data_IF_498387188748
#
_entry.id   IF_498387188748
#
_cell.length_a   1.000
_cell.length_b   1.000
_cell.length_c   1.000
_cell.angle_alpha   90.00
_cell.angle_beta   90.00
_cell.angle_gamma   90.00
#
_symmetry.space_group_name_H-M   'P 1'
#
loop_
_entity.id
_entity.type
_entity.pdbx_description
1 polymer ?
#
# COMPACT_ATOMS: atom_id res chain seq x y z
N UNK A 1 -0.82 -4.88 -27.10
CA UNK A 1 -0.01 -3.66 -26.56
C UNK A 1 -0.94 -2.74 -25.65
N UNK A 2 -0.78 -3.21 -24.25
CA UNK A 2 -1.31 -2.68 -23.36
C UNK A 2 -0.72 -0.80 -23.32
N UNK A 3 -2.29 -0.03 -22.94
CA UNK A 3 -1.58 1.11 -22.80
C UNK A 3 -3.23 2.29 -22.20
N UNK A 4 -3.19 2.96 -22.33
CA UNK A 4 -4.15 4.02 -21.34
C UNK A 4 -5.61 3.40 -21.42
N UNK A 5 -6.07 2.91 -22.81
CA UNK A 5 -7.20 2.67 -23.09
C UNK A 5 -7.33 1.10 -22.84
N UNK A 6 -6.60 0.36 -22.25
CA UNK A 6 -6.47 -1.64 -22.04
C UNK A 6 -7.25 -1.17 -20.71
N UNK A 7 -7.56 -0.19 -19.33
CA UNK A 7 -8.39 -0.46 -17.95
C UNK A 7 -9.36 0.74 -18.12
N UNK A 8 -10.58 0.31 -17.59
CA UNK A 8 -11.41 1.24 -17.24
C UNK A 8 -12.02 1.23 -16.13
N UNK A 9 -12.03 2.49 -15.62
CA UNK A 9 -11.70 2.78 -13.73
C UNK A 9 -13.20 2.91 -13.69
N UNK A 10 -13.87 2.68 -12.26
CA UNK A 10 -14.57 3.78 -11.68
C UNK A 10 -14.51 5.24 -11.22
N UNK A 11 -15.26 6.05 -12.35
CA UNK A 11 -14.65 7.36 -12.25
C UNK A 11 -15.51 7.94 -11.56
N UNK A 12 -16.39 7.20 -10.74
CA UNK A 12 -17.72 8.76 -10.26
C UNK A 12 -17.19 9.16 -8.91
N UNK A 13 -17.55 10.66 -9.59
CA UNK A 13 -16.73 11.99 -8.44
C UNK A 13 -15.73 11.66 -9.09
N UNK A 14 -15.34 11.51 -10.09
CA UNK A 14 -13.51 11.43 -10.36
C UNK A 14 -13.28 13.19 -11.55
N UNK A 15 -12.53 13.68 -11.29
CA UNK A 15 -12.64 14.77 -12.57
C UNK A 15 -11.02 14.25 -13.42
N UNK A 16 -10.78 13.99 -14.26
CA UNK A 16 -9.50 14.28 -15.14
C UNK A 16 -8.78 15.50 -14.79
N UNK A 17 -7.75 15.73 -14.46
CA UNK A 17 -7.07 16.46 -14.07
C UNK A 17 -5.70 16.76 -14.98
N UNK A 18 -4.87 15.57 -15.28
CA UNK A 18 -3.74 15.76 -16.47
C UNK A 18 -3.67 14.41 -17.18
N UNK A 19 -3.12 14.45 -18.09
CA UNK A 19 -3.41 13.67 -19.19
C UNK A 19 -1.90 13.43 -19.88
N UNK A 20 -1.15 12.66 -19.66
CA UNK A 20 0.49 12.21 -20.62
C UNK A 20 0.01 10.70 -21.25
N UNK A 21 1.39 10.70 -21.79
CA UNK A 21 0.86 9.32 -23.13
C UNK A 21 0.84 7.64 -22.33
N UNK A 22 1.43 7.88 -21.24
CA UNK A 22 1.60 6.66 -20.26
C UNK A 22 0.69 6.95 -18.87
N UNK A 23 -0.32 8.14 -19.07
CA UNK A 23 -0.63 8.39 -17.35
C UNK A 23 -1.70 9.12 -17.81
N UNK A 24 -2.26 8.95 -16.54
CA UNK A 24 -3.77 9.65 -16.04
C UNK A 24 -3.73 9.96 -14.68
N UNK A 25 -4.37 11.31 -14.59
CA UNK A 25 -4.53 11.83 -12.73
C UNK A 25 -5.93 12.35 -13.25
N UNK A 26 -6.57 11.88 -11.92
CA UNK A 26 -8.16 12.74 -11.42
C UNK A 26 -7.99 13.16 -10.21
N UNK A 27 -8.49 13.68 -10.10
CA UNK A 27 -9.01 14.48 -8.55
C UNK A 27 -10.65 14.71 -8.75
N UNK A 28 -10.50 13.96 -7.07
CA UNK A 28 -12.30 14.38 -6.62
C UNK A 28 -12.60 15.69 -5.65
N UNK A 29 -14.02 16.18 -4.93
CA UNK A 29 -14.07 16.84 -4.51
C UNK A 29 -13.21 17.03 -3.21
N UNK A 30 -12.74 15.66 -2.82
CA UNK A 30 -12.27 15.82 -1.19
C UNK A 30 -10.44 16.02 -1.58
N UNK A 31 -10.41 15.90 -2.64
CA UNK A 31 -8.60 16.37 -3.23
C UNK A 31 -8.32 16.17 -2.95
N UNK A 32 -8.34 14.42 -3.13
CA UNK A 32 -7.82 13.34 -3.37
C UNK A 32 -6.98 12.71 -4.92
N UNK A 33 -6.17 12.12 -5.14
CA UNK A 33 -5.50 11.42 -6.34
C UNK A 33 -5.52 10.05 -7.10
N UNK A 34 -6.27 10.11 -7.93
CA UNK A 34 -6.55 8.47 -8.73
C UNK A 34 -5.22 8.93 -9.43
N UNK A 35 -4.34 8.05 -10.13
CA UNK A 35 -3.55 7.85 -10.99
C UNK A 35 -3.59 6.30 -11.70
N UNK A 36 -3.57 6.40 -13.07
CA UNK A 36 -3.27 5.30 -13.46
C UNK A 36 -1.77 5.56 -14.35
N UNK A 37 -0.71 4.58 -14.37
CA UNK A 37 0.25 4.57 -14.88
C UNK A 37 0.50 3.22 -15.86
N UNK A 38 0.63 3.08 -16.84
CA UNK A 38 1.50 1.80 -17.67
C UNK A 38 2.38 2.00 -18.16
N UNK A 39 3.52 0.77 -17.35
CA UNK A 39 4.77 1.17 -17.33
C UNK A 39 5.16 0.07 -18.76
N UNK A 40 5.78 0.32 -19.57
CA UNK A 40 6.61 -0.43 -20.90
C UNK A 40 8.00 -1.04 -20.62
N UNK A 41 7.94 -1.63 -19.08
CA UNK A 41 9.30 -2.12 -19.20
C UNK A 41 8.85 -3.61 -17.72
N UNK A 42 9.75 -4.18 -17.83
CA UNK A 42 10.02 -5.55 -16.53
C UNK A 42 9.79 -4.59 -15.51
N UNK A 43 8.58 -5.36 -14.84
CA UNK A 43 8.01 -4.82 -13.82
C UNK A 43 8.80 -4.72 -12.66
N UNK A 44 9.35 -3.59 -11.53
CA UNK A 44 10.27 -3.66 -10.49
C UNK A 44 9.64 -4.46 -9.25
N UNK A 45 9.08 -5.30 -9.14
CA UNK A 45 8.35 -6.29 -8.23
C UNK A 45 9.83 -7.74 -8.24
N UNK A 46 9.94 -8.03 -7.13
CA UNK A 46 10.94 -9.07 -7.05
C UNK A 46 10.03 -10.89 -7.03
N UNK A 47 8.75 -10.93 -6.48
CA UNK A 47 8.22 -11.41 -6.51
C UNK A 47 6.59 -11.53 -6.26
N UNK A 48 6.26 -12.41 -6.51
CA UNK A 48 4.14 -12.52 -6.79
C UNK A 48 3.80 -13.51 -5.72
N UNK A 49 5.10 -14.91 -5.76
CA UNK A 49 4.81 -15.65 -5.02
C UNK A 49 5.36 -15.71 -3.66
N UNK A 50 6.58 -15.10 -3.39
CA UNK A 50 7.65 -14.89 -2.14
C UNK A 50 7.19 -13.55 -1.80
N UNK A 51 5.84 -13.56 -0.81
CA UNK A 51 5.62 -12.69 -0.24
C UNK A 51 6.65 -11.58 0.62
N UNK A 52 7.29 -12.41 1.32
CA UNK A 52 8.44 -11.78 2.02
C UNK A 52 9.38 -11.08 1.36
N UNK A 53 10.02 -11.29 0.37
CA UNK A 53 10.46 -10.43 -0.70
C UNK A 53 10.25 -9.28 -1.56
N UNK A 54 9.01 -9.34 -1.62
CA UNK A 54 7.65 -8.37 -1.87
C UNK A 54 7.69 -7.45 -1.20
N UNK A 55 7.63 -7.34 0.18
CA UNK A 55 7.30 -6.75 1.46
C UNK A 55 8.46 -6.11 1.50
N UNK A 56 9.88 -6.79 1.48
CA UNK A 56 11.06 -6.62 1.97
C UNK A 56 11.58 -5.25 0.27
N UNK A 57 11.30 -5.44 -0.38
CA UNK A 57 11.30 -4.61 -1.27
C UNK A 57 10.16 -3.51 -0.92
N UNK A 58 9.19 -3.16 -0.90
CA UNK A 58 8.38 -1.99 -0.77
C UNK A 58 8.80 -1.05 0.72
N UNK A 59 9.50 -2.09 1.61
CA UNK A 59 10.00 -1.44 2.76
C UNK A 59 11.86 -0.95 2.49
N UNK A 60 12.12 -1.70 1.69
CA UNK A 60 13.13 -0.87 1.39
C UNK A 60 12.58 0.58 -0.08
N UNK A 61 12.18 0.49 -0.31
CA UNK A 61 11.44 1.56 -1.34
C UNK A 61 11.15 2.86 -0.41
N UNK A 62 10.01 2.44 0.40
CA UNK A 62 9.83 3.16 2.06
C UNK A 62 11.05 3.91 2.17
N UNK A 63 11.70 3.57 2.99
CA UNK A 63 12.67 4.00 3.92
C UNK A 63 12.26 4.61 5.22
N UNK A 64 13.15 5.22 5.27
CA UNK A 64 12.32 6.57 6.81
C UNK A 64 11.16 7.02 6.17
N UNK A 65 10.45 7.04 5.06
CA UNK A 65 9.72 7.85 4.63
C UNK A 65 7.98 7.61 4.82
N UNK A 66 7.94 6.29 5.32
CA UNK A 66 6.83 4.96 5.40
C UNK A 66 6.84 3.91 5.79
N UNK A 67 5.73 3.74 6.52
CA UNK A 67 5.23 2.00 6.67
C UNK A 67 4.24 1.00 5.93
N UNK A 68 4.29 0.32 6.36
CA UNK A 68 3.38 -0.95 5.31
C UNK A 68 2.48 -0.97 6.68
N UNK A 69 1.11 -0.75 5.66
CA UNK A 69 -0.34 -0.98 6.27
C UNK A 69 -0.57 -2.32 5.89
N UNK A 70 -0.43 -2.43 4.29
CA UNK A 70 -0.09 -4.12 4.02
C UNK A 70 -0.05 -4.34 2.98
N UNK A 71 0.74 -5.31 2.03
CA UNK A 71 1.23 -5.75 0.82
C UNK A 71 0.47 -7.12 0.66
N UNK A 72 -0.43 -7.65 -0.26
CA UNK A 72 -0.71 -9.12 -0.28
C UNK A 72 -0.69 -8.64 -2.39
N UNK A 73 -1.07 -10.17 -2.55
CA UNK A 73 -1.42 -10.61 -3.94
C UNK A 73 -2.91 -11.26 -3.78
N UNK A 74 -3.60 -11.13 -4.63
CA UNK A 74 -4.68 -11.64 -4.99
C UNK A 74 -5.64 -11.82 -6.76
N UNK A 75 -6.20 -12.51 -7.31
CA UNK A 75 -7.33 -12.17 -8.03
C UNK A 75 -7.30 -11.11 -8.28
N UNK A 76 -8.01 -10.37 -9.02
CA UNK A 76 -8.52 -8.44 -9.90
C UNK A 76 -8.66 -8.36 -11.33
N UNK A 77 -9.64 -8.88 -11.82
CA UNK A 77 -10.05 -8.84 -12.71
C UNK A 77 -9.51 -10.16 -13.65
N UNK A 78 -9.86 -11.42 -12.85
CA UNK A 78 -9.13 -12.82 -13.72
C UNK A 78 -7.67 -12.69 -13.70
N UNK A 79 -6.79 -11.97 -13.26
CA UNK A 79 -5.72 -11.92 -13.17
C UNK A 79 -4.49 -11.59 -11.91
N UNK A 80 -3.64 -12.43 -11.29
CA UNK A 80 -2.85 -11.96 -9.97
C UNK A 80 -2.09 -10.74 -10.15
N UNK A 81 -2.64 -9.93 -9.12
CA UNK A 81 -2.25 -8.82 -8.92
C UNK A 81 -1.93 -8.21 -7.61
N UNK A 82 -1.20 -7.11 -7.28
CA UNK A 82 -0.75 -6.90 -5.78
C UNK A 82 -1.05 -5.12 -5.45
N UNK A 83 -1.29 -6.12 -4.74
CA UNK A 83 -1.87 -4.63 -4.13
C UNK A 83 -1.22 -3.84 -2.58
N UNK A 84 -1.38 -2.80 -2.51
CA UNK A 84 -0.44 -2.28 -1.47
C UNK A 84 -1.05 -0.95 -0.78
N UNK A 85 -0.62 -0.92 0.55
CA UNK A 85 -1.38 0.31 1.64
C UNK A 85 0.05 0.81 2.02
N UNK A 86 0.59 2.31 1.82
CA UNK A 86 1.52 2.30 2.60
C UNK A 86 0.52 3.75 3.48
N UNK A 87 1.27 4.23 4.76
CA UNK A 87 1.28 5.20 5.61
C UNK A 87 2.98 6.30 5.35
N UNK A 88 2.27 7.02 4.79
CA UNK A 88 3.39 8.01 4.52
C UNK A 88 3.70 9.33 5.16
N UNK A 89 4.35 9.64 5.70
CA UNK A 89 5.45 11.17 6.23
C UNK A 89 4.26 12.13 5.04
N UNK A 90 3.84 13.64 5.74
CA UNK A 90 4.25 14.98 4.62
C UNK A 90 5.20 14.84 4.38
N UNK A 91 6.16 15.81 3.85
CA UNK A 91 6.95 16.18 3.25
C UNK A 91 7.63 17.91 4.25
N UNK A 92 8.16 17.69 5.13
CA UNK A 92 8.45 19.44 5.72
C UNK A 92 7.06 19.33 7.02
N UNK A 93 6.25 18.19 7.25
CA UNK A 93 5.27 18.57 7.86
C UNK A 93 5.68 17.25 9.25
N UNK A 94 5.84 17.95 10.34
CA UNK A 94 6.00 16.48 11.82
C UNK A 94 4.82 15.67 11.76
N UNK A 95 3.07 16.37 11.69
CA UNK A 95 2.10 15.55 11.54
C UNK A 95 1.37 15.13 10.41
N UNK A 96 -0.19 14.67 10.22
CA UNK A 96 -0.90 14.53 9.48
C UNK A 96 0.30 13.38 8.19
N UNK A 97 -0.71 12.77 7.83
CA UNK A 97 -0.15 11.54 7.28
C UNK A 97 -1.08 11.56 5.69
N UNK A 98 -0.20 10.31 4.98
CA UNK A 98 -0.79 10.11 3.74
C UNK A 98 -0.85 8.61 3.29
N UNK A 99 -1.78 8.36 3.05
CA UNK A 99 -2.05 7.15 2.48
C UNK A 99 -2.36 6.79 1.13
N UNK A 100 -1.55 5.85 0.43
CA UNK A 100 -1.10 5.72 -0.56
C UNK A 100 -1.40 3.99 -0.48
N UNK A 101 -2.63 3.70 -1.15
CA UNK A 101 -3.21 2.49 -2.00
C UNK A 101 -3.05 2.25 -3.62
N UNK A 102 -2.61 1.03 -3.43
CA UNK A 102 -2.30 0.86 -5.26
C UNK A 102 -2.98 -0.64 -5.31
N UNK A 103 -3.14 -0.92 -7.06
CA UNK A 103 -3.44 -2.67 -7.64
C UNK A 103 -2.45 -2.29 -8.62
N UNK A 104 -1.28 -2.89 -8.36
CA UNK A 104 -0.26 -3.41 -9.62
C UNK A 104 -0.89 -4.52 -10.47
N UNK A 105 -1.03 -4.86 -11.97
CA UNK A 105 -1.14 -5.98 -12.61
C UNK A 105 0.49 -6.07 -13.48
N UNK A 106 1.32 -7.09 -12.96
CA UNK A 106 2.03 -7.07 -13.73
C UNK A 106 2.42 -8.16 -14.89
N UNK A 107 3.13 -8.02 -15.77
CA UNK A 107 3.36 -8.39 -17.20
C UNK A 107 4.78 -9.03 -17.21
N UNK A 108 4.94 -9.46 -18.24
CA UNK A 108 6.39 -10.18 -18.77
C UNK A 108 7.11 -8.50 -18.90
N UNK A 109 6.56 -7.82 -19.85
CA UNK A 109 6.94 -6.13 -20.29
C UNK A 109 6.70 -5.10 -19.90
N UNK A 110 5.77 -5.42 -19.52
CA UNK A 110 4.54 -4.55 -18.58
C UNK A 110 3.76 -4.24 -17.74
N UNK A 111 3.39 -3.04 -16.62
CA UNK A 111 2.48 -3.24 -15.61
C UNK A 111 1.70 -1.83 -16.18
N UNK A 112 0.16 -2.32 -15.43
CA UNK A 112 -0.89 -1.28 -15.09
C UNK A 112 -0.54 -1.08 -13.60
N UNK A 113 -0.67 -0.14 -13.45
CA UNK A 113 -0.45 0.52 -12.13
C UNK A 113 -1.57 1.41 -12.00
N UNK A 114 -2.38 1.33 -10.61
CA UNK A 114 -3.49 2.04 -10.04
C UNK A 114 -2.93 2.83 -8.92
N UNK A 115 -3.25 3.72 -8.60
CA UNK A 115 -3.25 4.30 -7.30
C UNK A 115 -3.95 5.32 -6.68
N UNK A 116 -4.01 5.31 -5.52
CA UNK A 116 -5.07 6.18 -4.66
C UNK A 116 -4.29 6.76 -3.46
N UNK A 117 -3.77 8.34 -3.84
CA UNK A 117 -3.71 9.10 -2.23
C UNK A 117 -4.76 10.10 -1.84
N UNK A 118 -4.90 9.63 -0.46
CA UNK A 118 -5.44 10.27 0.32
C UNK A 118 -4.74 11.20 1.51
N UNK A 119 -4.57 12.32 1.23
CA UNK A 119 -4.05 13.07 2.46
C UNK A 119 -4.75 13.32 4.01
N UNK A 120 -4.31 12.91 5.38
CA UNK A 120 -5.26 13.29 5.99
C UNK A 120 -5.05 15.10 6.53
N UNK A 121 -6.20 15.69 5.94
CA UNK A 121 -6.55 17.08 6.08
C UNK A 121 -7.32 17.36 7.28
N UNK A 122 -6.82 19.01 7.77
CA UNK A 122 -7.43 19.76 8.95
C UNK A 122 -6.89 19.13 10.22
N UNK A 123 -7.75 18.35 11.17
CA UNK A 123 -7.05 18.36 12.74
C UNK A 123 -6.71 16.92 12.64
N UNK A 124 -5.13 16.70 12.89
CA UNK A 124 -4.99 15.37 12.47
C UNK A 124 -4.87 14.42 14.06
N UNK A 125 -4.06 13.30 14.02
CA UNK A 125 -4.66 11.74 14.62
C UNK A 125 -6.02 11.86 15.57
N UNK A 126 -6.64 12.11 15.18
CA UNK A 126 -7.85 12.21 15.91
C UNK A 126 -8.22 10.44 15.63
N UNK A 127 -8.29 10.10 14.96
CA UNK A 127 -8.35 8.44 15.02
C UNK A 127 -7.26 7.54 15.77
N UNK A 128 -5.94 8.09 15.58
CA UNK A 128 -5.19 7.42 16.69
C UNK A 128 -5.76 7.84 18.31
N UNK A 129 -6.03 9.04 18.80
CA UNK A 129 -6.11 9.35 19.96
C UNK A 129 -7.85 8.42 20.27
N UNK A 130 -8.45 8.73 19.79
CA UNK A 130 -9.73 8.23 20.19
C UNK A 130 -9.31 6.56 20.28
N UNK A 131 -8.63 5.73 19.41
CA UNK A 131 -8.82 4.15 19.59
C UNK A 131 -7.68 4.43 20.52
N UNK A 132 -6.81 4.59 20.73
CA UNK A 132 -6.29 4.95 22.11
C UNK A 132 -6.81 4.96 23.26
N UNK A 133 -7.23 5.50 23.77
CA UNK A 133 -8.18 6.24 24.86
C UNK A 133 -8.86 4.66 24.91
N UNK A 134 -9.82 4.03 23.83
CA UNK A 134 -10.85 3.01 23.63
C UNK A 134 -9.94 1.64 23.96
N UNK A 135 -8.86 1.65 23.54
CA UNK A 135 -8.22 -0.03 23.86
C UNK A 135 -7.55 0.46 25.50
N UNK A 136 -7.23 1.63 26.20
CA UNK A 136 -6.38 1.85 26.92
C UNK A 136 -8.27 1.90 28.18
N UNK A 137 -9.24 2.00 28.16
CA UNK A 137 -10.32 1.75 28.31
C UNK A 137 -10.74 0.66 28.75
N UNK A 138 -10.59 -0.35 27.68
CA UNK A 138 -10.52 -1.52 27.58
C UNK A 138 -9.78 -2.45 28.49
N UNK A 139 -9.13 -1.81 28.95
CA UNK A 139 -7.69 -2.59 30.15
C UNK A 139 -6.30 -2.98 29.25
N UNK A 140 -6.16 -2.54 27.73
CA UNK A 140 -5.03 -2.47 26.90
C UNK A 140 -4.04 -1.67 27.61
N UNK A 141 -2.52 -1.91 27.99
CA UNK A 141 -1.99 -1.18 28.53
C UNK A 141 -0.98 -0.26 27.40
N UNK A 142 -0.94 0.76 27.34
CA UNK A 142 0.37 1.61 26.31
C UNK A 142 1.15 2.23 27.02
N UNK A 143 2.49 2.09 27.06
CA UNK A 143 2.89 2.56 28.68
C UNK A 143 4.41 3.38 27.81
N UNK A 144 4.80 4.43 27.43
CA UNK A 144 6.07 4.72 26.63
C UNK A 144 7.06 4.37 27.63
N UNK A 145 7.99 4.09 26.70
CA UNK A 145 9.60 3.65 27.58
C UNK A 145 10.26 5.01 27.81
N UNK A 146 11.58 4.97 27.70
CA UNK A 146 12.31 5.77 28.07
C UNK A 146 12.84 7.07 27.69
N UNK A 147 12.39 6.44 25.93
CA UNK A 147 12.87 7.43 24.49
C UNK A 147 11.43 7.81 24.30
N UNK A 148 9.95 7.42 25.10
CA UNK A 148 9.10 8.07 24.76
C UNK A 148 7.97 7.43 23.63
N UNK A 149 8.31 6.22 23.47
CA UNK A 149 7.97 5.24 22.24
C UNK A 149 6.39 4.35 23.09
N UNK A 150 5.75 4.47 22.89
CA UNK A 150 4.49 3.84 23.57
C UNK A 150 4.58 1.93 22.51
N UNK A 151 4.94 1.38 23.65
CA UNK A 151 5.47 -0.02 23.47
C UNK A 151 3.33 -1.03 23.32
N UNK A 152 3.74 -1.49 22.09
CA UNK A 152 2.87 -2.07 21.88
C UNK A 152 1.81 -1.51 20.65
N UNK A 153 2.16 -0.14 20.62
CA UNK A 153 1.08 0.79 19.76
C UNK A 153 1.44 0.75 18.25
N UNK A 154 2.69 0.80 18.21
CA UNK A 154 2.63 0.48 16.44
C UNK A 154 4.19 -0.46 16.26
N UNK A 155 3.55 -1.13 15.21
CA UNK A 155 4.75 -1.85 14.41
C UNK A 155 4.67 -2.92 13.35
N UNK A 156 5.73 -3.01 12.60
CA UNK A 156 5.49 -3.44 11.23
C UNK A 156 4.91 -4.85 11.11
N UNK A 157 3.72 -4.91 10.31
CA UNK A 157 2.75 -6.39 10.67
C UNK A 157 3.54 -7.32 10.12
N UNK A 158 4.40 -7.07 9.42
CA UNK A 158 5.39 -8.52 8.47
C UNK A 158 7.03 -8.53 9.19
N UNK A 159 7.22 -7.61 10.37
CA UNK A 159 8.42 -7.84 11.13
C UNK A 159 8.27 -7.15 12.01
N UNK A 160 7.65 -7.76 13.11
CA UNK A 160 7.52 -6.96 14.75
C UNK A 160 9.14 -6.70 14.74
N UNK A 161 9.97 -6.93 14.81
CA UNK A 161 11.31 -6.46 15.31
C UNK A 161 12.16 -5.45 14.13
N UNK A 162 11.20 -4.85 13.37
CA UNK A 162 11.66 -3.44 12.87
C UNK A 162 11.85 -2.68 14.01
N UNK A 163 12.56 -1.54 14.05
CA UNK A 163 12.56 -0.39 14.59
C UNK A 163 11.84 0.24 14.52
N UNK A 164 11.53 0.94 15.80
CA UNK A 164 10.08 1.71 16.06
C UNK A 164 10.09 2.75 14.92
N UNK A 165 8.86 3.42 14.26
CA UNK A 165 9.08 4.52 13.65
C UNK A 165 7.39 4.76 13.84
N UNK A 166 7.25 6.26 13.40
CA UNK A 166 5.81 7.15 14.06
C UNK A 166 5.21 6.75 12.96
N UNK A 167 5.79 6.04 11.62
CA UNK A 167 5.09 5.49 10.59
C UNK A 167 4.39 4.32 9.81
N UNK A 168 5.11 3.14 11.44
CA UNK A 168 4.61 1.93 11.19
C UNK A 168 3.34 2.09 11.35
N UNK A 169 2.61 0.80 10.79
CA UNK A 169 0.85 0.80 11.36
C UNK A 169 1.01 0.47 12.80
N UNK A 170 -0.06 1.46 13.00
CA UNK A 170 -0.29 1.25 14.80
C UNK A 170 -2.01 0.46 15.01
N UNK A 171 -1.87 0.44 15.98
CA UNK A 171 -3.24 -0.04 16.11
C UNK A 171 -4.89 0.67 15.72
N UNK A 172 -4.60 1.75 15.45
CA UNK A 172 -5.32 2.77 15.13
C UNK A 172 -5.85 2.21 13.36
N UNK A 173 -4.66 1.70 12.80
CA UNK A 173 -4.81 1.56 11.98
C UNK A 173 -5.35 0.32 10.73
N UNK A 174 -5.88 -0.51 12.19
CA UNK A 174 -6.85 -2.28 12.07
C UNK A 174 -7.99 -1.66 11.35
N UNK A 175 -8.66 -2.30 10.28
CA UNK A 175 -9.96 -2.16 9.45
C UNK A 175 -10.99 -2.35 10.25
N UNK A 176 -10.98 -2.68 11.47
CA UNK A 176 -12.37 -2.89 12.63
C UNK A 176 -12.39 -1.41 12.79
N UNK A 177 -12.01 -0.56 12.78
CA UNK A 177 -12.38 1.22 12.67
C UNK A 177 -12.46 1.89 11.62
N UNK A 178 -12.87 0.96 10.64
CA UNK A 178 -13.23 1.77 9.75
C UNK A 178 -14.48 2.54 9.50
N UNK A 179 -15.52 1.61 9.48
CA UNK A 179 -16.74 1.89 10.15
C UNK A 179 -16.85 2.81 10.90
N UNK A 180 -16.42 3.38 12.00
CA UNK A 180 -16.29 4.60 12.91
C UNK A 180 -16.02 5.85 12.83
N UNK A 181 -14.60 5.32 11.24
CA UNK A 181 -13.94 7.17 10.56
C UNK A 181 -14.00 6.76 9.24
N UNK A 182 -15.34 6.63 8.90
CA UNK A 182 -15.47 6.48 7.27
C UNK A 182 -14.88 7.55 6.61
N UNK A 183 -14.31 8.75 7.26
CA UNK A 183 -14.28 10.05 6.57
C UNK A 183 -12.31 9.90 6.61
N UNK A 184 -12.07 8.75 7.53
CA UNK A 184 -10.55 9.03 7.96
C UNK A 184 -9.85 8.53 6.37
N UNK A 185 -8.66 9.17 6.01
CA UNK A 185 -7.90 8.81 4.49
C UNK A 185 -7.54 7.19 4.60
N UNK A 186 -7.24 6.74 5.77
CA UNK A 186 -6.72 5.27 5.73
C UNK A 186 -8.22 4.48 5.27
N UNK A 187 -9.60 5.26 5.73
CA UNK A 187 -10.79 4.19 5.63
C UNK A 187 -11.15 4.57 4.14
N UNK A 188 -11.13 5.85 3.66
CA UNK A 188 -11.36 5.96 2.27
C UNK A 188 -10.09 5.37 1.25
N UNK A 189 -9.00 5.66 1.70
CA UNK A 189 -8.16 4.53 0.60
C UNK A 189 -8.57 2.96 0.16
N UNK A 190 -8.77 2.47 1.68
CA UNK A 190 -9.60 0.82 1.37
C UNK A 190 -10.74 0.76 0.85
N UNK A 191 -11.30 1.99 1.03
CA UNK A 191 -12.35 2.03 0.47
C UNK A 191 -12.63 2.05 -1.25
N UNK A 192 -11.88 2.94 -1.76
CA UNK A 192 -11.32 3.11 -3.28
C UNK A 192 -10.47 1.92 -3.88
N UNK A 193 -9.93 1.29 -3.17
CA UNK A 193 -9.03 -0.08 -3.25
C UNK A 193 -9.61 -0.99 -3.34
N UNK A 194 -10.99 -1.23 -2.70
CA UNK A 194 -12.17 -2.42 -2.44
C UNK A 194 -13.05 -1.50 -4.01
N UNK A 195 -13.16 -0.87 -4.36
CA UNK A 195 -13.90 0.09 -5.29
C UNK A 195 -13.38 -0.76 -6.71
N UNK A 196 -12.63 -0.13 -6.70
CA UNK A 196 -11.02 -0.63 -8.21
C UNK A 196 -11.11 -1.79 -8.62
N UNK A 197 -10.45 -2.56 -6.68
CA UNK A 197 -10.85 -4.25 -7.01
C UNK A 197 -11.90 -4.80 -7.50
N UNK A 198 -13.01 -4.52 -7.29
CA UNK A 198 -13.97 -4.78 -7.65
C UNK A 198 -14.58 -4.39 -9.44
N UNK A 199 -14.45 -3.62 -9.30
CA UNK A 199 -14.84 -2.70 -10.27
C UNK A 199 -14.27 -2.36 -11.79
N UNK A 200 -13.10 -2.47 -11.81
CA UNK A 200 -12.15 -2.32 -12.88
C UNK A 200 -12.67 -2.87 -13.94
N UNK A 201 -12.14 -2.66 -14.99
CA UNK A 201 -12.64 -3.54 -16.14
C UNK A 201 -11.17 -3.63 -16.66
N UNK A 202 -11.26 -4.64 -17.82
CA UNK A 202 -10.19 -4.89 -19.04
C UNK A 202 -10.24 -5.22 -20.06
N UNK A 203 -9.76 -4.40 -21.17
CA UNK A 203 -10.13 -4.94 -22.67
C UNK A 203 -9.42 -6.22 -22.68
N UNK A 204 -9.98 -7.09 -23.75
CA UNK A 204 -9.50 -8.30 -23.66
C UNK A 204 -8.31 -8.78 -24.64
N UNK A 205 -7.84 -7.62 -25.00
CA UNK A 205 -6.48 -7.85 -25.79
C UNK A 205 -5.23 -7.97 -23.96
N UNK A 206 -5.85 -7.16 -22.55
CA UNK A 206 -4.80 -7.53 -21.37
C UNK A 206 -4.76 -9.04 -21.65
N UNK A 207 -5.73 -10.00 -21.68
CA UNK A 207 -5.69 -11.06 -21.54
C UNK A 207 -4.47 -11.94 -22.32
N UNK A 208 -4.40 -11.18 -23.03
CA UNK A 208 -3.36 -11.79 -24.04
C UNK A 208 -1.50 -11.83 -24.11
N UNK A 209 -1.44 -10.74 -23.15
CA UNK A 209 -0.17 -10.07 -22.78
C UNK A 209 0.57 -11.39 -21.98
N UNK A 210 1.68 -11.52 -22.00
CA UNK A 210 2.79 -12.33 -21.68
C UNK A 210 2.33 -12.60 -20.05
N UNK A 211 2.32 -13.22 -19.56
CA UNK A 211 2.53 -13.35 -17.84
C UNK A 211 3.72 -12.70 -17.51
N UNK A 212 3.81 -11.98 -16.14
CA UNK A 212 4.70 -12.08 -15.24
C UNK A 212 5.72 -12.90 -14.85
N UNK A 213 6.98 -12.72 -15.47
CA UNK A 213 7.81 -14.10 -15.31
C UNK A 213 8.74 -14.00 -14.01
N UNK A 214 8.91 -14.26 -13.03
CA UNK A 214 9.32 -14.62 -11.76
C UNK A 214 11.05 -14.12 -11.99
N UNK A 215 11.36 -12.56 -11.55
CA UNK A 215 13.01 -13.20 -11.85
C UNK A 215 14.04 -14.04 -11.32
N UNK A 216 15.12 -14.41 -12.63
CA UNK A 216 15.49 -15.83 -11.77
C UNK A 216 16.31 -15.14 -10.30
N UNK A 217 16.08 -16.50 -9.43
CA UNK A 217 16.57 -15.95 -8.52
C UNK A 217 17.87 -15.87 -8.24
N UNK A 218 18.79 -14.83 -7.62
CA UNK A 218 19.94 -14.40 -7.54
C UNK A 218 20.74 -16.24 -6.93
N UNK A 219 22.34 -16.55 -7.93
CA UNK A 219 22.47 -17.59 -7.00
C UNK A 219 23.23 -17.39 -5.56
N UNK A 220 23.15 -16.13 -5.12
CA UNK A 220 23.70 -15.55 -3.89
C UNK A 220 22.70 -15.67 -2.99
N UNK A 221 21.61 -15.77 -3.38
CA UNK A 221 20.55 -16.14 -2.06
C UNK A 221 20.41 -17.13 -1.64
N UNK A 222 21.31 -18.21 -2.06
CA UNK A 222 21.36 -19.47 -1.70
C UNK A 222 21.91 -19.73 -0.44
N UNK A 223 23.09 -18.17 0.34
CA UNK A 223 23.57 -18.33 1.14
C UNK A 223 23.41 -18.62 2.83
N UNK A 224 21.94 -18.15 3.09
CA UNK A 224 21.14 -18.07 3.99
C UNK A 224 20.74 -18.84 4.96
N UNK A 225 20.60 -20.02 4.67
CA UNK A 225 19.77 -20.66 5.36
C UNK A 225 21.26 -21.98 6.24
N UNK A 226 21.24 -21.48 7.05
CA UNK A 226 21.57 -22.55 8.44
C UNK A 226 23.30 -22.58 8.30
N UNK A 227 23.61 -22.18 9.67
CA UNK A 227 25.10 -22.43 10.34
C UNK A 227 24.74 -22.65 11.64
N UNK A 228 24.13 -23.76 12.02
CA UNK A 228 23.85 -24.66 13.34
C UNK A 228 25.10 -23.88 14.23
N UNK A 229 25.08 -24.29 15.45
CA UNK A 229 26.19 -24.16 16.13
C UNK A 229 26.55 -25.74 16.55
N UNK A 230 27.95 -26.16 16.22
CA UNK A 230 28.19 -27.18 16.38
C UNK A 230 28.70 -27.00 17.98
N UNK A 231 28.27 -27.60 19.10
CA UNK A 231 28.70 -27.70 20.72
C UNK A 231 29.71 -27.76 21.05
#
# INVERSE_FOLDING_TARGET
>A
MIDLDSIELPLDGWSEAAREDDAVTWHNERGESLMLNVFHVMPDIPSMTDLEALRDRYRAALGDQGGLVFVDVLEIAKLPAVRTLFKLGIPGQERGRVYLAGITLPFREASLVVRVQCVETGMTGIRETIVLNKLMGAGEKFAPDDEGVMQGWASDPYRPETPFSSLLRNRADDERWDELFPDHPLSRARGHLRELAAELELDPRVYDEPPFSEPARSPLDRGRRGTRPLG
#
